data_IF_672529378800
#
_entry.id   IF_672529378800
#
_cell.length_a   1.000
_cell.length_b   1.000
_cell.length_c   1.000
_cell.angle_alpha   90.00
_cell.angle_beta   90.00
_cell.angle_gamma   90.00
#
_symmetry.space_group_name_H-M   'P 1'
#
loop_
_entity.id
_entity.type
_entity.pdbx_description
1 polymer ?
#
# COMPACT_ATOMS: atom_id res chain seq x y z
N UNK A 1 7.49 2.70 -37.84
CA UNK A 1 7.84 2.00 -36.99
C UNK A 1 7.05 2.16 -35.38
N UNK A 2 5.69 2.00 -34.82
CA UNK A 2 4.98 1.85 -33.89
C UNK A 2 6.56 1.25 -32.56
N UNK A 3 7.01 1.99 -31.97
CA UNK A 3 7.90 1.83 -30.93
C UNK A 3 7.20 0.06 -29.98
N UNK A 4 8.09 -0.54 -29.58
CA UNK A 4 7.54 -1.81 -28.51
C UNK A 4 7.20 -1.02 -27.76
N UNK A 5 5.65 -1.54 -26.75
CA UNK A 5 5.04 -0.43 -25.97
C UNK A 5 5.95 -0.97 -24.55
N UNK A 6 6.35 0.05 -23.59
CA UNK A 6 7.26 0.32 -22.28
C UNK A 6 7.20 -1.13 -21.37
N UNK A 7 8.06 -1.48 -20.92
CA UNK A 7 8.09 -2.76 -19.68
C UNK A 7 8.16 -2.04 -18.51
N UNK A 8 7.22 -2.33 -17.61
CA UNK A 8 7.05 -1.67 -15.97
C UNK A 8 7.28 -2.75 -15.30
N UNK A 9 8.00 -2.56 -14.44
CA UNK A 9 8.29 -3.40 -13.17
C UNK A 9 7.69 -2.54 -11.54
N UNK A 10 6.54 -3.12 -11.55
CA UNK A 10 5.88 -2.60 -10.30
C UNK A 10 6.35 -3.28 -8.48
N UNK A 11 7.08 -2.71 -7.51
CA UNK A 11 7.39 -3.27 -6.27
C UNK A 11 6.46 -2.96 -5.57
N UNK A 12 6.18 -4.12 -4.65
CA UNK A 12 5.13 -4.16 -3.60
C UNK A 12 5.92 -4.51 -2.24
N UNK A 13 5.52 -4.68 -1.50
CA UNK A 13 6.14 -5.36 -0.07
C UNK A 13 4.56 -5.64 0.26
N UNK A 14 4.72 -6.98 1.46
CA UNK A 14 3.43 -7.44 1.52
C UNK A 14 3.00 -7.62 3.59
N UNK A 15 3.56 -6.54 3.79
CA UNK A 15 3.60 -5.99 5.17
C UNK A 15 1.94 -5.26 5.33
N UNK A 16 1.40 -5.73 4.99
CA UNK A 16 -0.34 -4.85 5.09
C UNK A 16 -1.13 -5.39 3.20
N UNK A 17 -2.24 -5.21 3.20
CA UNK A 17 -2.81 -5.48 1.73
C UNK A 17 -2.94 -4.36 1.02
N UNK A 18 -2.82 -3.01 1.40
CA UNK A 18 -3.16 -1.99 0.65
C UNK A 18 -1.92 -1.45 -0.36
N UNK A 19 -0.40 -1.47 -0.19
CA UNK A 19 0.18 -1.57 -1.10
C UNK A 19 -0.13 -2.76 -2.22
N UNK A 20 0.05 -4.15 -2.03
CA UNK A 20 -0.31 -5.09 -3.06
C UNK A 20 -1.48 -4.95 -3.52
N UNK A 21 -2.44 -4.12 -3.12
CA UNK A 21 -3.87 -4.03 -4.15
C UNK A 21 -3.48 -2.31 -5.11
N UNK A 22 -2.47 -1.67 -4.20
CA UNK A 22 -1.80 -0.75 -5.77
C UNK A 22 -1.35 -1.27 -6.34
N UNK A 23 -0.21 -1.78 -6.02
CA UNK A 23 0.37 -2.67 -6.95
C UNK A 23 -0.04 -3.36 -8.10
N UNK A 24 -1.50 -4.53 -7.60
CA UNK A 24 -2.19 -5.09 -8.71
C UNK A 24 -2.97 -3.80 -9.31
N UNK A 25 -3.82 -2.84 -9.48
CA UNK A 25 -4.12 -1.84 -10.19
C UNK A 25 -3.39 -1.27 -10.80
N UNK A 26 -2.40 -1.08 -10.49
CA UNK A 26 -1.82 -0.15 -11.65
C UNK A 26 -0.76 -1.33 -12.57
N UNK A 27 -0.43 -2.44 -12.29
CA UNK A 27 -0.44 -3.55 -12.85
C UNK A 27 -1.41 -3.91 -14.25
N UNK A 28 -2.50 -3.41 -13.39
CA UNK A 28 -3.57 -3.50 -14.43
C UNK A 28 -4.27 -3.02 -15.45
N UNK A 29 -3.82 -1.64 -14.98
CA UNK A 29 -3.91 -0.60 -15.95
C UNK A 29 -2.84 -0.30 -16.81
N UNK A 30 -1.52 -0.63 -16.47
CA UNK A 30 -0.73 -0.27 -17.41
C UNK A 30 -0.82 -1.61 -18.25
N UNK A 31 -1.20 -3.10 -18.35
CA UNK A 31 -1.38 -3.96 -18.80
C UNK A 31 -2.79 -3.75 -20.16
N UNK A 32 -3.76 -2.93 -19.02
CA UNK A 32 -4.55 -2.48 -20.40
C UNK A 32 -4.55 -1.13 -21.35
N UNK A 33 -3.54 -0.31 -21.05
CA UNK A 33 -2.74 0.46 -21.49
C UNK A 33 -2.05 -0.16 -22.77
N UNK A 34 -1.81 -1.49 -22.74
CA UNK A 34 -0.76 -2.28 -24.00
C UNK A 34 0.77 -2.29 -23.33
N UNK A 35 0.71 -1.59 -22.10
CA UNK A 35 2.44 -1.49 -21.55
C UNK A 35 2.25 -2.79 -20.47
N UNK A 36 3.08 -3.58 -20.94
CA UNK A 36 3.38 -5.44 -19.96
C UNK A 36 4.03 -4.77 -18.24
N UNK A 37 3.33 -5.41 -17.79
CA UNK A 37 3.72 -4.90 -16.46
C UNK A 37 3.96 -6.18 -15.18
N UNK A 38 5.03 -6.06 -14.56
CA UNK A 38 5.52 -7.22 -13.69
C UNK A 38 5.19 -6.77 -12.39
N UNK A 39 4.66 -7.60 -11.47
CA UNK A 39 4.58 -7.13 -9.42
C UNK A 39 5.83 -7.91 -9.19
N UNK A 40 6.36 -7.49 -8.48
CA UNK A 40 7.37 -8.44 -7.45
C UNK A 40 7.12 -7.76 -6.32
N UNK A 41 7.23 -9.05 -5.15
CA UNK A 41 7.42 -8.27 -3.64
C UNK A 41 8.60 -8.04 -2.77
N UNK A 42 9.20 -6.95 -2.76
CA UNK A 42 10.04 -6.87 -2.19
C UNK A 42 11.17 -7.83 -1.40
N UNK A 43 10.55 -8.25 -0.06
CA UNK A 43 10.65 -9.32 0.91
C UNK A 43 10.53 -10.77 0.00
N UNK A 44 9.47 -10.89 -0.20
CA UNK A 44 9.42 -12.51 -0.93
C UNK A 44 10.01 -12.44 -1.94
N UNK A 45 10.23 -12.69 -2.52
CA UNK A 45 11.47 -12.42 -4.18
C UNK A 45 12.97 -11.95 -3.71
N UNK A 46 12.70 -10.72 -3.34
CA UNK A 46 14.01 -10.50 -3.71
C UNK A 46 14.93 -10.68 -2.00
N UNK A 47 14.10 -11.07 -1.35
CA UNK A 47 14.78 -11.03 0.50
C UNK A 47 15.07 -12.57 0.55
N UNK A 48 14.17 -13.47 0.94
CA UNK A 48 13.38 -14.90 1.22
C UNK A 48 12.07 -14.65 1.26
N UNK A 49 11.61 -15.88 0.85
CA UNK A 49 10.19 -16.30 0.71
C UNK A 49 10.13 -16.60 2.68
N UNK A 50 11.36 -17.46 3.16
CA UNK A 50 11.20 -17.44 4.55
C UNK A 50 11.51 -16.71 5.69
N UNK A 51 12.33 -15.61 4.88
CA UNK A 51 12.23 -14.57 5.64
C UNK A 51 11.23 -13.55 5.74
N UNK A 52 10.65 -13.26 4.86
CA UNK A 52 9.40 -13.02 4.28
C UNK A 52 8.44 -13.30 5.49
N UNK A 53 8.09 -14.78 5.04
CA UNK A 53 7.04 -15.26 6.16
C UNK A 53 7.14 -15.01 7.60
N UNK A 54 8.25 -15.06 8.03
CA UNK A 54 8.44 -15.30 9.55
C UNK A 54 8.35 -13.76 10.21
N UNK A 55 8.80 -12.69 9.38
CA UNK A 55 9.06 -11.24 9.57
C UNK A 55 7.26 -10.67 9.57
N UNK A 56 6.58 -11.23 8.51
CA UNK A 56 5.29 -11.04 8.39
C UNK A 56 4.69 -11.35 9.94
N UNK A 57 4.54 -12.60 10.17
CA UNK A 57 3.82 -13.36 10.99
C UNK A 57 4.36 -12.74 12.47
N UNK A 58 5.41 -12.07 12.52
CA UNK A 58 6.14 -11.50 13.90
C UNK A 58 5.21 -9.93 13.59
N UNK A 59 5.06 -9.15 12.47
CA UNK A 59 4.38 -7.98 12.44
C UNK A 59 3.10 -7.73 12.89
N UNK A 60 3.01 -8.69 12.16
CA UNK A 60 0.77 -8.86 12.37
C UNK A 60 0.41 -9.83 13.89
N UNK A 61 1.49 -10.55 14.70
CA UNK A 61 1.42 -11.05 15.41
C UNK A 61 1.49 -9.68 16.83
N UNK A 62 2.44 -8.81 16.77
CA UNK A 62 2.84 -7.54 17.23
C UNK A 62 1.68 -6.45 17.10
N UNK A 63 0.77 -6.33 15.82
CA UNK A 63 0.16 -5.45 16.14
C UNK A 63 -1.42 -6.15 16.67
N UNK A 64 -1.86 -7.65 16.45
CA UNK A 64 -2.55 -7.83 17.40
C UNK A 64 -2.43 -8.08 18.92
N UNK A 65 -1.00 -8.47 18.94
CA UNK A 65 -1.34 -8.61 20.43
C UNK A 65 -0.72 -7.47 21.37
N UNK A 66 0.02 -6.43 20.50
CA UNK A 66 0.73 -5.02 21.23
C UNK A 66 0.62 -4.07 20.21
N UNK A 67 -0.61 -3.34 20.31
CA UNK A 67 -0.70 -2.34 19.20
C UNK A 67 0.11 -0.89 20.18
N UNK A 68 0.22 -0.82 21.40
CA UNK A 68 0.67 0.01 21.72
C UNK A 68 2.19 -0.21 21.98
N UNK A 69 2.93 -1.13 22.02
CA UNK A 69 4.73 -1.57 20.99
C UNK A 69 4.66 -0.90 19.67
N UNK A 70 3.72 -1.14 18.98
CA UNK A 70 3.71 -0.91 17.73
C UNK A 70 3.78 0.47 17.46
N UNK A 71 2.89 0.98 17.77
CA UNK A 71 2.78 2.82 18.26
C UNK A 71 3.92 3.43 18.62
N UNK A 72 4.43 3.21 19.98
CA UNK A 72 5.65 3.41 20.00
C UNK A 72 6.90 3.16 19.14
N UNK A 73 6.88 1.73 18.73
CA UNK A 73 7.83 1.60 17.61
C UNK A 73 7.76 2.36 16.55
N UNK A 74 6.54 2.88 16.00
CA UNK A 74 6.28 3.46 14.72
C UNK A 74 6.33 5.26 15.29
N UNK A 75 6.63 5.60 16.22
CA UNK A 75 6.96 7.20 16.51
C UNK A 75 8.21 7.27 17.11
N UNK A 76 8.76 6.23 17.55
CA UNK A 76 10.48 6.25 17.33
C UNK A 76 10.50 5.83 16.03
N UNK A 77 10.64 5.50 15.19
CA UNK A 77 10.72 5.39 13.27
C UNK A 77 10.41 6.53 13.02
N UNK A 78 9.60 7.12 13.39
CA UNK A 78 9.55 8.64 12.67
C UNK A 78 9.89 9.76 12.56
N UNK A 79 10.73 8.96 14.35
CA UNK A 79 11.63 10.01 15.02
C UNK A 79 13.10 9.84 14.39
N UNK A 80 13.22 8.33 13.58
CA UNK A 80 14.63 8.11 13.26
C UNK A 80 15.02 8.55 11.89
N UNK A 81 16.34 9.56 11.69
CA UNK A 81 16.45 10.15 10.60
C UNK A 81 16.44 8.93 9.66
N UNK A 82 16.12 9.04 8.13
CA UNK A 82 16.61 8.13 7.12
C UNK A 82 17.83 7.76 7.20
N UNK A 83 19.08 8.03 7.76
CA UNK A 83 20.44 7.44 8.30
C UNK A 83 20.66 6.60 9.23
N UNK A 84 19.56 6.41 9.96
CA UNK A 84 19.34 5.22 10.77
C UNK A 84 20.06 4.05 10.16
N UNK A 85 21.16 3.40 11.07
CA UNK A 85 22.12 2.08 10.71
C UNK A 85 21.23 1.23 10.55
N UNK A 86 20.06 1.13 11.62
CA UNK A 86 19.41 -0.28 11.32
C UNK A 86 17.90 0.08 9.81
N UNK A 87 17.74 0.99 10.02
CA UNK A 87 17.19 1.16 8.65
C UNK A 87 17.73 1.17 7.38
N UNK A 88 19.23 1.76 7.65
CA UNK A 88 19.87 1.37 6.23
C UNK A 88 20.39 -0.27 5.70
N UNK A 89 20.23 -0.72 7.30
CA UNK A 89 20.27 -2.42 7.11
C UNK A 89 18.65 -3.06 6.47
N UNK A 90 17.75 -2.63 7.18
CA UNK A 90 16.97 -3.41 6.64
C UNK A 90 16.54 -2.84 4.84
N UNK A 91 16.36 -1.44 4.71
CA UNK A 91 16.42 -1.02 3.57
C UNK A 91 17.93 -1.42 2.06
N UNK A 92 18.94 -2.14 2.72
CA UNK A 92 19.72 -2.60 1.94
C UNK A 92 19.10 -4.58 1.67
N UNK A 93 18.31 -4.75 2.51
CA UNK A 93 18.18 -6.23 1.85
C UNK A 93 17.59 -6.29 0.70
N UNK A 94 17.79 -7.20 -0.26
CA UNK A 94 17.51 -8.02 -1.99
C UNK A 94 18.07 -6.70 -2.72
N UNK A 95 19.04 -5.55 -2.35
CA UNK A 95 19.43 -4.39 -3.18
C UNK A 95 20.40 -5.09 -4.46
N UNK A 96 21.32 -6.39 -3.89
CA UNK A 96 22.11 -7.48 -5.09
C UNK A 96 21.00 -8.27 -5.91
N UNK A 97 19.70 -8.48 -5.35
CA UNK A 97 18.58 -8.96 -6.69
C UNK A 97 18.04 -8.52 -6.70
N UNK A 98 17.72 -7.74 -6.19
CA UNK A 98 17.24 -6.36 -7.19
C UNK A 98 17.84 -5.67 -8.29
N UNK A 99 19.12 -6.05 -8.34
CA UNK A 99 19.94 -5.07 -9.31
C UNK A 99 19.99 -6.44 -10.52
N UNK A 100 20.07 -7.41 -9.98
CA UNK A 100 19.51 -8.90 -10.74
C UNK A 100 18.90 -8.63 -11.49
N UNK A 101 18.06 -8.77 -10.90
CA UNK A 101 16.11 -8.43 -11.78
C UNK A 101 16.56 -7.17 -12.64
N UNK A 102 16.75 -6.42 -12.23
CA UNK A 102 16.86 -4.70 -13.18
C UNK A 102 17.43 -5.22 -14.18
N UNK A 103 18.96 -6.19 -14.14
CA UNK A 103 19.71 -6.28 -15.62
C UNK A 103 18.84 -7.40 -16.50
N UNK A 104 18.48 -8.20 -15.77
CA UNK A 104 17.98 -9.47 -16.55
C UNK A 104 16.23 -9.12 -17.26
N UNK A 105 15.38 -8.06 -16.52
CA UNK A 105 14.31 -7.89 -16.87
C UNK A 105 14.23 -6.74 -18.03
N UNK A 106 15.19 -5.91 -17.80
CA UNK A 106 15.39 -4.94 -18.79
C UNK A 106 14.23 -3.81 -18.48
N UNK A 107 13.50 -3.46 -17.02
CA UNK A 107 12.27 -2.39 -17.65
C UNK A 107 12.55 -1.49 -18.31
N UNK A 108 11.52 -0.68 -18.46
CA UNK A 108 11.70 0.73 -18.96
C UNK A 108 11.71 1.65 -18.44
N UNK A 109 10.59 1.44 -17.21
CA UNK A 109 10.28 1.84 -16.01
C UNK A 109 10.28 1.31 -14.60
N UNK A 110 10.37 1.50 -13.42
CA UNK A 110 9.89 0.96 -12.57
C UNK A 110 9.07 1.94 -11.20
N UNK A 111 7.85 1.40 -10.80
CA UNK A 111 6.72 1.67 -10.17
C UNK A 111 7.31 1.49 -8.36
N UNK A 112 7.38 2.09 -7.58
CA UNK A 112 7.02 1.82 -6.35
C UNK A 112 6.48 1.70 -5.20
N UNK A 113 5.15 1.06 -4.91
CA UNK A 113 4.22 1.26 -3.91
C UNK A 113 4.49 1.10 -2.55
N UNK A 114 5.93 0.71 -2.22
CA UNK A 114 6.06 0.60 -0.80
C UNK A 114 7.98 1.32 -0.24
N UNK A 115 7.87 1.67 1.09
CA UNK A 115 8.64 2.77 1.04
C UNK A 115 10.11 1.99 0.84
N UNK A 116 10.50 0.63 1.49
CA UNK A 116 11.83 -0.40 1.11
C UNK A 116 12.25 -0.49 0.20
N UNK A 117 11.47 -0.68 -1.10
CA UNK A 117 11.97 -1.10 -2.69
C UNK A 117 12.40 0.38 -3.44
N UNK A 118 12.12 1.07 -2.87
CA UNK A 118 12.16 2.94 -3.34
C UNK A 118 13.48 3.49 -2.41
N UNK A 119 14.24 2.84 -1.32
CA UNK A 119 14.93 3.19 -0.74
C UNK A 119 16.40 1.89 -1.53
N UNK A 120 16.21 0.79 -1.66
CA UNK A 120 16.55 0.05 -1.90
C UNK A 120 17.21 0.56 -3.68
N UNK A 121 16.33 0.99 -4.37
CA UNK A 121 16.70 2.02 -5.61
C UNK A 121 17.50 2.89 -5.71
N UNK A 122 17.18 3.90 -4.28
CA UNK A 122 17.96 5.04 -4.36
C UNK A 122 19.45 4.34 -3.90
N UNK A 123 19.69 3.45 -3.39
CA UNK A 123 21.03 3.12 -3.03
C UNK A 123 21.46 2.72 -3.81
N UNK A 124 20.95 1.85 -4.86
CA UNK A 124 21.74 1.18 -6.23
C UNK A 124 22.27 2.40 -6.79
N UNK A 125 21.14 3.24 -7.01
CA UNK A 125 21.76 4.42 -8.24
C UNK A 125 23.02 5.33 -7.29
N UNK A 126 23.20 5.42 -5.90
CA UNK A 126 23.75 6.43 -5.29
C UNK A 126 25.23 5.80 -5.17
N UNK A 127 25.30 3.94 -5.91
CA UNK A 127 26.23 3.19 -5.95
C UNK A 127 26.77 3.06 -7.67
N UNK A 128 26.29 4.08 -7.88
CA UNK A 128 26.47 4.21 -9.71
C UNK A 128 25.80 2.77 -10.77
N UNK A 129 24.84 2.19 -9.99
CA UNK A 129 24.40 0.91 -10.85
C UNK A 129 23.12 1.96 -11.79
N UNK A 130 23.09 1.65 -13.24
CA UNK A 130 21.78 2.05 -13.88
C UNK A 130 20.16 1.77 -13.23
N UNK A 131 19.91 2.78 -13.04
CA UNK A 131 18.34 2.42 -12.84
C UNK A 131 17.22 3.03 -14.00
N UNK A 132 16.87 2.44 -14.36
CA UNK A 132 15.11 2.54 -15.21
C UNK A 132 14.68 4.51 -14.30
N UNK A 133 14.21 5.45 -15.47
CA UNK A 133 13.26 5.98 -15.01
C UNK A 133 12.06 5.48 -13.63
N UNK A 134 12.29 5.89 -12.28
CA UNK A 134 11.50 6.01 -11.76
C UNK A 134 10.64 6.67 -10.81
N UNK A 135 8.98 6.04 -10.30
CA UNK A 135 8.40 6.62 -9.50
C UNK A 135 7.86 5.79 -8.40
N UNK A 136 8.05 7.00 -7.96
CA UNK A 136 6.96 6.43 -6.53
C UNK A 136 5.84 7.13 -6.27
N UNK A 137 5.03 5.92 -5.85
CA UNK A 137 3.63 6.09 -5.65
C UNK A 137 3.25 5.72 -3.90
N UNK A 138 2.81 7.10 -3.67
CA UNK A 138 2.35 6.56 -2.03
C UNK A 138 1.01 6.30 -1.93
N UNK A 139 0.92 5.29 -0.91
CA UNK A 139 -0.25 4.94 -0.44
C UNK A 139 -0.78 5.29 0.90
N UNK A 140 -0.46 6.26 1.74
CA UNK A 140 -0.06 6.48 2.95
C UNK A 140 -0.80 8.21 2.85
N UNK A 141 -1.96 8.69 3.48
CA UNK A 141 -1.90 10.09 3.78
C UNK A 141 -0.97 10.49 4.40
N UNK A 142 0.27 10.13 4.86
CA UNK A 142 1.37 10.70 5.84
C UNK A 142 2.53 10.75 5.37
N UNK A 143 3.08 11.70 4.83
CA UNK A 143 4.73 11.78 4.64
C UNK A 143 5.41 11.38 5.49
N UNK A 144 5.91 10.07 6.00
CA UNK A 144 6.61 9.46 6.59
C UNK A 144 8.14 9.58 5.81
N UNK A 145 9.23 9.92 6.37
CA UNK A 145 10.25 10.02 6.32
C UNK A 145 11.21 9.11 5.37
N UNK A 146 10.35 7.76 5.54
CA UNK A 146 11.20 6.37 5.05
C UNK A 146 10.85 6.70 3.25
N UNK A 147 9.30 7.69 2.95
CA UNK A 147 9.04 7.74 1.36
C UNK A 147 10.39 8.21 0.77
N UNK A 148 11.61 9.45 1.15
CA UNK A 148 11.69 10.73 1.00
C UNK A 148 13.74 10.22 0.74
N UNK A 149 13.68 10.15 -0.77
CA UNK A 149 15.04 9.55 -0.81
C UNK A 149 15.73 10.34 -2.25
N UNK A 150 17.27 11.02 -2.03
CA UNK A 150 17.57 12.04 -2.76
C UNK A 150 17.65 11.57 -4.19
N UNK A 151 17.75 10.09 -4.77
CA UNK A 151 18.06 9.84 -6.25
C UNK A 151 16.58 9.44 -6.99
N UNK A 152 15.49 9.86 -6.64
CA UNK A 152 14.05 9.80 -7.05
C UNK A 152 13.56 10.71 -8.22
N UNK A 153 12.84 10.15 -9.27
CA UNK A 153 12.86 10.92 -10.60
C UNK A 153 11.22 11.47 -10.18
N UNK A 154 10.55 11.11 -9.32
CA UNK A 154 8.83 11.53 -9.35
C UNK A 154 8.27 10.87 -8.41
N UNK A 155 7.40 11.53 -7.88
CA UNK A 155 6.76 10.96 -6.21
C UNK A 155 4.80 11.64 -6.63
N UNK A 156 4.53 10.55 -6.58
CA UNK A 156 2.74 10.28 -6.92
C UNK A 156 1.79 10.38 -5.45
N UNK A 157 1.17 11.70 -5.33
CA UNK A 157 0.95 11.89 -3.95
C UNK A 157 -0.59 11.83 -3.54
N UNK A 158 -0.85 11.53 -2.70
CA UNK A 158 -2.89 11.15 -2.72
C UNK A 158 -3.82 12.68 -2.42
N UNK A 159 -2.48 13.75 -1.64
CA UNK A 159 -3.16 14.68 -1.27
C UNK A 159 -2.33 16.49 -1.74
N UNK A 160 -2.36 17.12 -2.07
CA UNK A 160 -1.82 18.46 -1.49
C UNK A 160 -0.77 18.95 -0.75
N UNK A 161 -1.36 18.92 0.70
CA UNK A 161 -0.96 18.62 1.99
C UNK A 161 0.34 17.78 2.14
N UNK A 162 0.31 16.55 1.15
CA UNK A 162 1.35 15.60 1.22
C UNK A 162 2.76 16.00 0.27
N UNK A 163 2.06 16.78 -1.01
CA UNK A 163 2.72 17.44 -1.94
C UNK A 163 3.42 18.85 -0.93
N UNK A 164 3.07 19.48 -0.19
CA UNK A 164 3.25 20.42 0.44
C UNK A 164 4.24 20.08 1.33
N UNK A 165 4.03 19.01 2.18
CA UNK A 165 4.97 18.73 2.97
C UNK A 165 6.58 17.79 2.36
N UNK A 166 6.95 17.29 1.44
CA UNK A 166 7.52 16.81 0.65
C UNK A 166 8.59 17.97 -0.04
N UNK A 167 7.64 19.22 -0.40
CA UNK A 167 8.44 20.24 -0.91
C UNK A 167 9.09 21.00 0.05
N UNK A 168 8.24 20.96 1.55
CA UNK A 168 8.98 21.73 2.93
C UNK A 168 10.28 21.01 3.08
N UNK A 169 10.33 19.98 2.89
CA UNK A 169 11.41 18.39 3.69
C UNK A 169 12.56 18.51 1.99
N UNK A 170 12.60 19.44 0.97
CA UNK A 170 13.24 19.23 0.29
C UNK A 170 12.88 18.50 -1.17
N UNK A 171 12.25 17.62 -1.28
CA UNK A 171 12.18 17.56 -2.47
C UNK A 171 11.60 18.67 -3.51
N UNK A 172 11.71 18.77 -4.82
CA UNK A 172 11.75 19.76 -5.72
C UNK A 172 9.88 19.28 -6.17
N UNK A 173 9.40 20.35 -6.12
CA UNK A 173 7.72 20.55 -6.30
C UNK A 173 7.92 19.57 -7.58
N UNK A 174 8.64 20.00 -8.60
CA UNK A 174 8.66 19.61 -10.26
C UNK A 174 8.61 18.10 -10.12
N UNK A 175 8.70 17.68 -9.28
CA UNK A 175 9.01 15.92 -9.09
C UNK A 175 7.81 15.22 -8.24
N UNK A 176 7.36 16.64 -7.43
CA UNK A 176 5.76 16.00 -6.89
C UNK A 176 4.58 15.84 -7.93
N UNK A 177 3.70 14.93 -8.09
CA UNK A 177 2.51 15.05 -8.97
C UNK A 177 1.31 14.95 -7.83
N UNK A 178 0.50 15.75 -7.65
CA UNK A 178 -0.98 14.71 -6.72
C UNK A 178 -1.91 14.27 -7.59
N UNK A 179 -2.06 12.61 -7.55
CA UNK A 179 -2.73 11.78 -8.16
C UNK A 179 -3.99 11.16 -7.46
N UNK A 180 -3.82 11.53 -5.95
CA UNK A 180 -4.38 10.52 -5.49
C UNK A 180 -3.99 8.94 -5.14
N UNK A 181 -4.71 7.94 -4.89
CA UNK A 181 -4.00 7.11 -3.79
C UNK A 181 -4.56 5.99 -5.29
N UNK A 182 -3.95 5.15 -6.37
CA UNK A 182 -4.25 4.27 -7.19
C UNK A 182 -5.93 3.42 -6.80
N UNK A 183 -6.85 3.76 -7.18
CA UNK A 183 -8.21 2.74 -6.65
C UNK A 183 -8.16 1.87 -8.08
N UNK A 184 -9.04 0.69 -8.02
CA UNK A 184 -9.41 -0.26 -9.12
C UNK A 184 -10.79 0.54 -10.05
N UNK A 185 -10.76 0.57 -11.55
CA UNK A 185 -12.18 0.94 -11.90
C UNK A 185 -13.00 0.95 -11.65
N UNK A 186 -13.31 -0.29 -11.25
CA UNK A 186 -14.94 -0.68 -10.48
C UNK A 186 -15.08 0.35 -9.39
N UNK A 187 -14.11 1.27 -8.50
CA UNK A 187 -14.65 2.11 -7.96
C UNK A 187 -14.82 3.50 -8.86
N UNK A 188 -14.53 3.59 -9.63
CA UNK A 188 -14.50 4.97 -10.84
C UNK A 188 -16.48 4.83 -11.42
N UNK A 189 -17.14 3.60 -11.26
CA UNK A 189 -18.01 3.58 -11.65
C UNK A 189 -19.21 3.96 -11.16
N UNK A 190 -19.94 4.87 -11.26
CA UNK A 190 -21.05 5.57 -10.66
C UNK A 190 -22.26 4.34 -10.60
N UNK A 191 -22.98 4.14 -8.96
CA UNK A 191 -23.81 3.22 -9.32
C UNK A 191 -24.80 3.83 -8.66
N UNK A 192 -26.21 3.52 -9.07
CA UNK A 192 -27.34 4.53 -8.20
C UNK A 192 -27.62 3.58 -6.69
N UNK A 193 -27.71 4.47 -6.10
CA UNK A 193 -27.73 3.71 -4.64
C UNK A 193 -28.66 3.59 -3.80
N UNK A 194 -30.02 3.63 -4.65
CA UNK A 194 -31.47 2.67 -4.10
C UNK A 194 -30.93 1.37 -4.97
N UNK A 195 -30.53 1.23 -6.48
CA UNK A 195 -30.28 -0.15 -6.84
C UNK A 195 -28.98 -0.71 -6.27
N UNK A 196 -28.22 -0.25 -5.77
CA UNK A 196 -27.24 -1.15 -4.89
C UNK A 196 -27.47 -1.62 -3.59
N UNK A 197 -28.70 -1.12 -3.20
CA UNK A 197 -28.89 -1.20 -1.87
C UNK A 197 -29.88 -2.56 -1.94
N UNK A 198 -30.40 -2.37 -2.99
CA UNK A 198 -31.39 -3.53 -3.23
C UNK A 198 -31.57 -4.96 -3.67
N UNK A 199 -30.11 -4.43 -4.33
CA UNK A 199 -29.33 -5.40 -4.96
C UNK A 199 -28.28 -6.65 -3.35
N UNK A 200 -28.27 -5.42 -2.54
CA UNK A 200 -27.38 -6.27 -1.30
C UNK A 200 -28.99 -6.94 -0.37
N UNK A 201 -30.00 -6.30 -0.54
CA UNK A 201 -30.76 -6.64 0.13
C UNK A 201 -31.37 -5.60 1.16
N UNK A 202 -30.43 -4.46 1.14
CA UNK A 202 -31.01 -3.11 2.18
C UNK A 202 -32.10 -2.26 1.28
N UNK A 203 -32.55 -1.57 2.18
CA UNK A 203 -34.04 -1.13 2.31
C UNK A 203 -33.26 0.42 1.87
N UNK A 204 -33.75 0.87 0.66
CA UNK A 204 -33.10 1.94 -0.37
C UNK A 204 -33.62 3.40 0.91
N UNK A 205 -34.68 3.03 1.63
CA UNK A 205 -34.99 4.79 2.44
C UNK A 205 -34.50 4.49 3.92
N UNK A 206 -33.37 3.58 4.93
CA UNK A 206 -32.67 3.74 5.82
C UNK A 206 -31.29 4.15 5.51
N UNK A 207 -31.04 4.63 6.36
CA UNK A 207 -29.18 4.96 6.64
C UNK A 207 -28.52 3.71 6.44
N UNK A 208 -27.38 3.71 6.08
CA UNK A 208 -26.66 2.04 6.15
C UNK A 208 -25.61 2.47 6.23
N UNK A 209 -24.90 1.86 7.66
CA UNK A 209 -23.62 2.02 8.50
C UNK A 209 -22.96 1.00 7.78
N UNK A 210 -21.77 1.21 6.92
CA UNK A 210 -20.39 0.32 6.58
C UNK A 210 -19.60 0.01 8.06
N UNK A 211 -19.30 -0.91 8.25
CA UNK A 211 -18.70 -1.13 9.01
C UNK A 211 -17.37 -2.18 8.55
N UNK A 212 -16.29 -2.00 8.52
CA UNK A 212 -15.41 -2.69 7.72
C UNK A 212 -13.91 -2.99 8.71
N UNK A 213 -13.02 -3.95 8.87
CA UNK A 213 -11.40 -3.78 9.16
C UNK A 213 -10.46 -3.82 8.20
N UNK A 214 -9.43 -3.98 8.66
CA UNK A 214 -8.05 -4.38 7.63
C UNK A 214 -8.74 -5.80 6.93
N UNK A 215 -7.92 -5.73 5.65
CA UNK A 215 -7.91 -7.06 5.05
C UNK A 215 -7.67 -8.56 5.68
N UNK A 216 -6.94 -8.13 6.84
CA UNK A 216 -6.54 -9.89 7.53
C UNK A 216 -7.23 -9.73 8.82
N UNK A 217 -8.44 -9.45 9.10
CA UNK A 217 -9.03 -9.22 10.02
C UNK A 217 -8.74 -9.21 11.50
N UNK A 218 -9.23 -8.84 12.82
CA UNK A 218 -9.06 -8.98 13.92
C UNK A 218 -8.07 -8.11 14.76
N UNK A 219 -7.96 -6.88 14.04
CA UNK A 219 -7.39 -5.48 14.85
C UNK A 219 -8.26 -4.33 15.28
N UNK A 220 -9.25 -4.61 14.66
CA UNK A 220 -9.92 -3.53 15.46
C UNK A 220 -11.49 -4.49 16.15
N UNK A 221 -12.18 -3.29 16.90
CA UNK A 221 -13.00 -3.98 17.77
C UNK A 221 -14.70 -4.07 16.95
N UNK A 222 -14.53 -4.45 15.52
CA UNK A 222 -15.81 -4.58 14.60
C UNK A 222 -17.14 -5.12 15.37
N UNK A 223 -16.33 -6.76 16.20
CA UNK A 223 -17.38 -7.38 16.78
C UNK A 223 -18.46 -6.71 17.93
N UNK A 224 -17.35 -5.54 18.52
CA UNK A 224 -18.34 -4.70 19.69
C UNK A 224 -19.03 -3.72 18.95
N UNK A 225 -18.24 -3.11 17.24
CA UNK A 225 -19.10 -2.26 17.45
C UNK A 225 -20.43 -2.90 16.17
N UNK A 226 -20.49 -3.68 15.94
CA UNK A 226 -21.79 -4.36 15.40
C UNK A 226 -22.81 -4.76 16.73
N UNK A 227 -21.95 -5.02 17.92
CA UNK A 227 -22.88 -5.32 19.09
C UNK A 227 -23.11 -4.07 19.38
N UNK A 228 -22.51 -2.98 19.30
CA UNK A 228 -23.40 -1.55 19.78
C UNK A 228 -24.61 -1.33 18.56
N UNK A 229 -24.48 -1.06 17.41
CA UNK A 229 -25.53 -0.82 16.32
C UNK A 229 -26.33 -1.49 16.87
N UNK A 230 -26.30 -2.92 17.06
CA UNK A 230 -27.50 -3.78 17.56
C UNK A 230 -28.15 -3.29 18.62
N UNK A 231 -27.86 -2.45 19.48
CA UNK A 231 -28.42 -2.15 20.74
C UNK A 231 -28.86 -0.51 20.29
N UNK A 232 -28.98 0.17 19.02
CA UNK A 232 -29.44 1.28 18.91
C UNK A 232 -30.79 1.07 18.80
N UNK A 233 -31.37 2.19 18.95
CA UNK A 233 -33.08 2.48 18.67
C UNK A 233 -33.65 3.34 17.55
N UNK A 234 -32.77 3.48 16.97
CA UNK A 234 -32.66 4.35 15.68
C UNK A 234 -32.89 3.32 14.44
N UNK A 235 -33.93 3.19 13.25
CA UNK A 235 -34.24 2.63 12.29
C UNK A 235 -32.97 2.70 11.53
N UNK A 236 -32.13 1.76 11.13
CA UNK A 236 -30.85 2.14 10.38
C UNK A 236 -30.12 0.41 10.00
N UNK A 237 -29.59 0.45 9.32
CA UNK A 237 -29.38 -1.06 8.62
C UNK A 237 -27.35 -0.90 9.00
N UNK A 238 -26.79 -2.17 8.74
CA UNK A 238 -25.53 -2.12 9.05
C UNK A 238 -24.81 -3.15 7.42
N UNK A 239 -23.94 -2.80 7.20
CA UNK A 239 -23.29 -3.91 6.39
C UNK A 239 -21.77 -3.82 7.13
N UNK A 240 -21.54 -5.50 7.42
CA UNK A 240 -20.40 -5.58 8.01
C UNK A 240 -19.17 -6.61 7.07
N UNK A 241 -18.43 -5.74 7.01
CA UNK A 241 -17.41 -6.34 5.78
C UNK A 241 -16.21 -7.34 6.80
N UNK A 242 -16.25 -8.20 6.83
CA UNK A 242 -15.02 -9.32 7.80
C UNK A 242 -13.85 -9.35 7.36
N UNK A 243 -13.66 -9.38 5.57
CA UNK A 243 -12.04 -9.31 4.91
C UNK A 243 -11.99 -11.07 5.21
N UNK A 244 -11.29 -11.59 5.64
CA UNK A 244 -10.53 -12.90 5.82
C UNK A 244 -11.02 -13.78 7.07
N UNK A 245 -11.88 -12.70 7.62
CA UNK A 245 -11.97 -13.54 9.02
C UNK A 245 -13.01 -14.25 8.94
N UNK A 246 -13.20 -15.74 8.68
CA UNK A 246 -14.09 -16.23 8.74
C UNK A 246 -14.99 -16.80 9.92
N UNK A 247 -14.30 -16.51 10.91
CA UNK A 247 -14.17 -16.94 13.02
C UNK A 247 -15.35 -15.59 13.03
N UNK A 248 -14.75 -14.71 12.40
CA UNK A 248 -15.31 -13.12 12.96
C UNK A 248 -16.71 -13.25 12.07
N UNK A 249 -17.22 -13.69 10.91
CA UNK A 249 -18.25 -13.88 10.18
C UNK A 249 -19.35 -14.71 10.77
N UNK A 250 -19.25 -15.44 11.71
CA UNK A 250 -19.59 -17.13 11.62
C UNK A 250 -19.97 -16.24 13.35
N UNK A 251 -18.90 -15.36 13.97
CA UNK A 251 -19.67 -14.99 15.53
C UNK A 251 -21.21 -13.82 15.36
N UNK A 252 -20.88 -13.04 13.82
CA UNK A 252 -21.78 -11.96 13.81
C UNK A 252 -23.14 -12.16 13.29
N UNK A 253 -22.93 -13.42 12.41
CA UNK A 253 -24.13 -14.32 11.74
C UNK A 253 -25.31 -14.65 12.75
N UNK A 254 -24.60 -14.57 14.08
CA UNK A 254 -25.36 -15.67 15.30
C UNK A 254 -26.37 -13.99 16.07
#
# INVERSE_FOLDING_TARGET
>A
MSAAPPRVLVLTASYGSGHNRVAATLAAEFRRAGAPARVVDHFHDLVHPEFDRLTRGLYYAVLRRAPVLWGIAYWLGDQLSVSSPLLMGINSLGTRRLAGLLAADRPDHVVSVHPTPVAALSQLRSRGVPIPSHTTVFTDFVAHTQWIHSHLDRYCVPAEEIARDLTARGVPRARVVVTGIPVGQEFTEASERAQARLALGLSPRLPVLLLMDGSGGGFGRLEEAARTLLRMEEPLQAVVVTGREEQLEARLRK
#
